data_IF_470611076232
#
_entry.id   IF_470611076232
#
_cell.length_a   1.000
_cell.length_b   1.000
_cell.length_c   1.000
_cell.angle_alpha   90.00
_cell.angle_beta   90.00
_cell.angle_gamma   90.00
#
_symmetry.space_group_name_H-M   'P 1'
#
loop_
_entity.id
_entity.type
_entity.pdbx_description
1 polymer ?
#
# COMPACT_ATOMS: atom_id res chain seq x y z
N UNK A 1 -15.83 19.82 -39.28
CA UNK A 1 -14.32 19.17 -39.32
C UNK A 1 -13.61 19.73 -37.97
N UNK A 2 -13.39 18.44 -36.73
CA UNK A 2 -12.74 18.57 -35.90
C UNK A 2 -11.29 19.33 -35.81
N UNK A 3 -10.71 19.87 -35.36
CA UNK A 3 -9.57 20.36 -34.98
C UNK A 3 -9.17 19.38 -34.38
N UNK A 4 -7.85 18.92 -35.06
CA UNK A 4 -6.92 17.78 -33.82
C UNK A 4 -5.83 19.02 -33.59
N UNK A 5 -5.33 18.88 -32.18
CA UNK A 5 -3.89 19.00 -31.79
C UNK A 5 -2.30 18.30 -32.27
N UNK A 6 -1.30 18.75 -32.06
CA UNK A 6 -0.18 18.12 -31.96
C UNK A 6 0.04 16.71 -31.58
N UNK A 7 -0.83 16.70 -30.70
CA UNK A 7 -0.44 15.24 -30.14
C UNK A 7 -2.06 14.44 -30.48
N UNK A 8 -2.83 15.00 -31.31
CA UNK A 8 -3.83 13.73 -32.09
C UNK A 8 -5.16 13.88 -30.92
N UNK A 9 -5.07 15.04 -30.11
CA UNK A 9 -6.64 14.82 -29.30
C UNK A 9 -7.75 16.30 -30.11
N UNK A 10 -9.07 15.29 -29.82
CA UNK A 10 -9.81 16.30 -30.44
C UNK A 10 -9.92 17.53 -29.43
N UNK A 11 -9.82 18.86 -30.22
CA UNK A 11 -10.20 20.12 -29.39
C UNK A 11 -11.39 20.58 -29.42
N UNK A 12 -11.54 20.52 -28.12
CA UNK A 12 -12.93 20.94 -27.44
C UNK A 12 -13.53 21.94 -27.15
N UNK A 13 -13.99 22.80 -27.84
CA UNK A 13 -14.60 24.06 -27.63
C UNK A 13 -15.30 23.91 -25.85
N UNK A 14 -15.16 24.64 -24.93
CA UNK A 14 -16.58 24.52 -23.76
C UNK A 14 -17.18 25.58 -23.56
N UNK A 15 -18.55 24.78 -23.91
CA UNK A 15 -19.25 25.27 -23.82
C UNK A 15 -20.35 26.00 -22.71
N UNK A 16 -19.61 27.57 -22.26
CA UNK A 16 -19.63 27.94 -21.24
C UNK A 16 -21.51 27.64 -20.88
N UNK A 17 -21.37 26.46 -19.90
CA UNK A 17 -23.03 26.60 -19.62
C UNK A 17 -23.58 27.78 -18.74
N UNK A 18 -23.85 28.63 -18.72
CA UNK A 18 -24.45 29.53 -17.89
C UNK A 18 -25.82 29.13 -17.37
N UNK A 19 -25.50 28.10 -16.45
CA UNK A 19 -26.53 27.15 -15.79
C UNK A 19 -25.89 27.24 -14.38
N UNK A 20 -26.65 28.23 -13.94
CA UNK A 20 -27.07 28.29 -12.32
C UNK A 20 -27.79 27.43 -11.95
N UNK A 21 -26.96 26.60 -11.86
CA UNK A 21 -27.41 24.71 -11.12
C UNK A 21 -26.70 25.49 -9.57
N UNK A 22 -27.39 25.39 -8.32
CA UNK A 22 -27.27 26.22 -6.96
C UNK A 22 -26.48 24.47 -6.89
N UNK A 23 -25.48 25.22 -6.06
CA UNK A 23 -24.58 24.36 -5.59
C UNK A 23 -24.77 23.81 -4.39
N UNK A 24 -25.98 24.27 -3.81
CA UNK A 24 -26.43 23.74 -2.63
C UNK A 24 -26.65 22.59 -2.79
N UNK A 25 -25.38 21.78 -2.25
CA UNK A 25 -25.75 20.33 -1.77
C UNK A 25 -27.09 20.33 -0.93
N UNK A 26 -28.13 19.38 -0.61
CA UNK A 26 -29.18 19.07 -0.15
C UNK A 26 -28.40 18.87 1.21
N UNK A 27 -28.88 19.39 2.03
CA UNK A 27 -28.87 19.07 3.36
C UNK A 27 -29.42 18.11 3.44
N UNK A 28 -29.32 17.15 2.90
CA UNK A 28 -29.73 15.46 3.43
C UNK A 28 -29.03 15.14 4.47
N UNK A 29 -29.44 15.49 5.63
CA UNK A 29 -28.17 14.97 7.10
C UNK A 29 -27.83 13.35 6.74
N UNK A 30 -27.18 13.33 6.20
CA UNK A 30 -26.83 11.67 6.14
C UNK A 30 -26.72 11.16 7.55
N UNK A 31 -27.56 10.69 8.06
CA UNK A 31 -27.64 10.00 9.32
C UNK A 31 -26.46 8.75 8.77
N UNK A 32 -25.24 9.36 9.61
CA UNK A 32 -24.38 7.79 10.02
C UNK A 32 -24.95 7.51 10.96
N UNK A 33 -25.88 6.69 10.28
CA UNK A 33 -26.16 5.29 11.51
C UNK A 33 -25.17 4.76 11.66
N UNK A 34 -24.69 4.62 13.20
CA UNK A 34 -24.10 3.82 13.69
C UNK A 34 -24.62 2.89 14.11
N UNK A 35 -24.41 2.24 13.02
CA UNK A 35 -24.97 0.99 13.02
C UNK A 35 -24.01 0.14 13.72
N UNK A 36 -24.41 -0.43 14.88
CA UNK A 36 -23.69 -1.08 15.55
C UNK A 36 -22.95 -2.21 14.98
N UNK A 37 -22.13 -2.20 14.37
CA UNK A 37 -21.76 -3.70 13.22
C UNK A 37 -21.78 -4.41 14.36
N UNK A 38 -22.60 -5.01 13.92
CA UNK A 38 -22.14 -6.69 14.91
C UNK A 38 -21.47 -7.45 14.43
N UNK A 39 -20.43 -7.72 14.98
CA UNK A 39 -19.48 -8.57 14.43
C UNK A 39 -19.87 -10.30 14.82
N UNK A 40 -19.93 -10.67 12.87
CA UNK A 40 -20.27 -12.49 13.28
C UNK A 40 -18.90 -13.04 13.75
N UNK A 41 -19.00 -13.20 14.75
CA UNK A 41 -17.31 -14.04 15.23
C UNK A 41 -16.89 -15.29 15.05
N UNK A 42 -18.16 -15.97 14.19
CA UNK A 42 -17.87 -17.07 14.17
C UNK A 42 -16.98 -17.27 12.15
N UNK A 43 -18.24 -16.17 11.74
CA UNK A 43 -17.42 -15.36 10.21
C UNK A 43 -16.08 -15.00 10.79
N UNK A 44 -15.97 -14.38 11.34
CA UNK A 44 -14.44 -14.21 11.40
C UNK A 44 -13.42 -15.16 11.92
N UNK A 45 -13.55 -15.86 12.34
CA UNK A 45 -13.09 -17.31 12.76
C UNK A 45 -12.69 -17.90 11.52
N UNK A 46 -13.75 -18.51 11.07
CA UNK A 46 -13.52 -19.18 9.95
C UNK A 46 -12.63 -18.69 8.79
N UNK A 47 -12.87 -17.22 8.79
CA UNK A 47 -11.78 -16.14 7.84
C UNK A 47 -10.58 -16.28 8.29
N UNK A 48 -10.29 -15.91 9.28
CA UNK A 48 -8.83 -16.35 10.40
C UNK A 48 -7.89 -17.78 9.57
N UNK A 49 -8.66 -18.53 9.99
CA UNK A 49 -8.53 -20.18 9.58
C UNK A 49 -8.21 -20.23 8.15
N UNK A 50 -9.10 -20.14 7.01
CA UNK A 50 -8.31 -19.85 6.14
C UNK A 50 -7.28 -19.18 5.45
N UNK A 51 -7.63 -17.66 5.87
CA UNK A 51 -6.03 -16.75 5.71
C UNK A 51 -4.77 -17.59 6.11
N UNK A 52 -4.78 -18.49 7.46
CA UNK A 52 -3.72 -18.80 7.84
C UNK A 52 -3.32 -19.89 7.10
N UNK A 53 -4.24 -20.96 6.60
CA UNK A 53 -4.21 -21.66 5.73
C UNK A 53 -3.91 -22.12 4.54
N UNK A 54 -3.91 -20.57 3.94
CA UNK A 54 -3.74 -20.27 2.97
C UNK A 54 -2.42 -19.93 3.14
N UNK A 55 -1.77 -18.84 3.58
CA UNK A 55 -0.43 -18.51 4.05
C UNK A 55 0.40 -19.68 4.10
N UNK A 56 0.23 -20.65 4.58
CA UNK A 56 0.65 -22.21 4.95
C UNK A 56 0.98 -22.91 3.75
N UNK A 57 0.27 -22.36 2.69
CA UNK A 57 0.01 -23.46 1.94
C UNK A 57 0.70 -22.32 0.43
N UNK A 58 0.98 -21.50 0.71
CA UNK A 58 1.51 -20.33 -0.51
C UNK A 58 3.22 -20.83 -0.60
N UNK A 59 3.32 -20.89 -2.18
CA UNK A 59 4.56 -20.96 -2.63
C UNK A 59 5.83 -20.32 -2.18
N UNK A 60 5.05 -19.06 -1.75
CA UNK A 60 6.35 -18.17 -1.12
C UNK A 60 6.85 -18.44 0.43
N UNK A 61 5.83 -18.36 1.31
CA UNK A 61 6.45 -19.15 2.40
C UNK A 61 7.20 -20.31 2.45
N UNK A 62 7.22 -21.39 1.15
CA UNK A 62 7.66 -22.31 1.54
C UNK A 62 9.10 -21.85 1.16
N UNK A 63 9.49 -21.06 0.00
CA UNK A 63 10.66 -20.35 -0.56
C UNK A 63 11.48 -20.09 0.82
N UNK A 64 10.79 -19.21 0.89
CA UNK A 64 11.25 -18.35 2.27
C UNK A 64 11.51 -18.92 3.64
N UNK A 65 10.71 -20.21 3.99
CA UNK A 65 11.19 -21.09 5.11
C UNK A 65 12.73 -22.07 4.40
N UNK A 66 12.68 -22.38 2.99
CA UNK A 66 13.97 -23.03 2.54
C UNK A 66 14.98 -22.37 2.55
N UNK A 67 15.10 -20.96 2.37
CA UNK A 67 16.43 -19.74 2.04
C UNK A 67 16.57 -19.87 3.35
N UNK A 68 18.29 -20.56 3.67
CA UNK A 68 19.00 -21.06 4.72
C UNK A 68 19.27 -19.77 5.33
N UNK A 69 19.10 -18.46 4.83
CA UNK A 69 19.37 -17.17 5.65
C UNK A 69 18.42 -17.15 6.68
N UNK A 70 17.69 -17.51 7.13
CA UNK A 70 16.45 -17.58 8.26
C UNK A 70 16.70 -18.31 8.73
N UNK A 71 17.34 -19.54 9.24
CA UNK A 71 18.24 -20.43 10.05
C UNK A 71 19.49 -19.89 10.87
N UNK A 72 19.31 -18.86 11.27
CA UNK A 72 20.29 -18.66 12.31
C UNK A 72 20.05 -17.75 13.52
N UNK A 73 19.19 -16.63 13.12
CA UNK A 73 18.63 -15.74 14.16
C UNK A 73 18.85 -16.21 15.19
N UNK A 74 19.18 -16.00 16.35
CA UNK A 74 19.26 -17.02 17.87
C UNK A 74 18.42 -15.91 18.73
N UNK A 75 17.36 -16.62 19.46
CA UNK A 75 16.13 -16.60 19.72
C UNK A 75 16.37 -15.14 21.42
N UNK A 76 18.01 -14.89 21.03
CA UNK A 76 18.41 -13.83 21.87
C UNK A 76 18.64 -12.41 21.46
N UNK A 77 18.28 -12.83 19.81
CA UNK A 77 18.37 -11.23 18.98
C UNK A 77 17.10 -10.28 19.06
N UNK A 78 16.27 -11.18 19.48
CA UNK A 78 15.10 -10.37 19.32
C UNK A 78 14.47 -10.10 20.80
N UNK A 79 15.47 -10.70 21.94
CA UNK A 79 15.12 -10.13 23.62
C UNK A 79 16.13 -9.61 23.70
N UNK A 80 17.23 -9.07 23.06
CA UNK A 80 18.18 -7.71 23.35
C UNK A 80 17.87 -6.65 22.45
N UNK A 81 17.14 -5.97 23.01
CA UNK A 81 15.97 -4.46 22.36
C UNK A 81 17.75 -3.60 22.71
N UNK A 82 18.81 -4.53 21.85
CA UNK A 82 20.06 -3.38 21.53
C UNK A 82 19.54 -2.74 20.55
N UNK A 83 19.51 -1.33 20.00
CA UNK A 83 19.10 -0.34 18.81
C UNK A 83 20.59 -1.06 18.05
N UNK A 84 20.21 -1.81 16.92
CA UNK A 84 21.58 -2.04 16.12
C UNK A 84 22.32 -0.57 16.08
N UNK A 85 23.55 -0.35 15.94
CA UNK A 85 24.31 0.84 15.89
C UNK A 85 24.74 0.51 14.55
N UNK A 86 24.11 1.68 13.53
CA UNK A 86 24.51 1.97 12.02
C UNK A 86 25.87 2.50 12.07
N UNK A 87 26.96 1.58 11.14
CA UNK A 87 28.17 2.69 11.38
C UNK A 87 28.25 3.38 10.29
N UNK A 88 27.46 3.36 9.49
CA UNK A 88 26.98 3.68 7.66
C UNK A 88 26.25 4.96 8.10
N UNK A 89 27.18 5.76 8.11
CA UNK A 89 26.60 7.75 8.49
C UNK A 89 26.06 7.40 6.58
N UNK A 90 25.01 8.70 6.34
CA UNK A 90 24.65 8.80 5.17
C UNK A 90 25.78 9.02 4.00
N UNK A 91 27.15 9.58 4.46
CA UNK A 91 28.23 9.08 3.86
C UNK A 91 28.36 7.78 3.15
N UNK A 92 28.64 6.70 3.86
CA UNK A 92 28.28 5.69 3.41
C UNK A 92 27.66 5.49 2.72
N UNK A 93 26.66 5.32 2.36
CA UNK A 93 25.37 5.33 1.31
C UNK A 93 25.48 6.18 0.46
N UNK A 94 25.99 7.12 0.60
CA UNK A 94 26.26 8.05 -0.71
C UNK A 94 27.45 7.56 -1.65
N UNK A 95 28.41 7.29 -1.03
CA UNK A 95 29.75 6.66 -1.25
C UNK A 95 29.16 5.28 -2.36
N UNK A 96 28.64 4.50 -1.50
CA UNK A 96 28.17 3.42 -2.10
C UNK A 96 27.33 3.75 -3.68
N UNK A 97 26.39 4.54 -3.46
CA UNK A 97 25.51 5.04 -4.78
C UNK A 97 26.59 5.55 -5.46
N UNK A 98 27.62 6.05 -5.21
CA UNK A 98 28.48 6.88 -6.68
C UNK A 98 29.19 6.22 -7.17
N UNK A 99 29.66 5.07 -6.23
CA UNK A 99 30.47 3.79 -6.94
C UNK A 99 29.75 3.23 -7.64
N UNK A 100 28.63 2.51 -7.48
CA UNK A 100 27.66 1.88 -8.01
C UNK A 100 27.41 2.43 -9.69
N UNK A 101 26.97 3.67 -9.48
CA UNK A 101 26.33 4.53 -10.61
C UNK A 101 28.30 4.83 -11.39
N UNK A 102 28.05 3.72 -12.86
CA UNK A 102 29.07 3.92 -13.62
C UNK A 102 29.11 5.22 -14.68
N UNK A 103 29.05 6.01 -14.29
CA UNK A 103 29.79 7.29 -14.74
C UNK A 103 31.26 7.85 -14.94
#
# INVERSE_FOLDING_TARGET
>A
MSKLDNDGFQVVSSKRASKNKSTKLSHQSQEFWKREIEINTESCHRRIISAREDVLASQYLIDVLKAEKLNTVPASFWADRQKPEYKETEEFITSLMFNNLKI
#
